data_IF_262153604584
#
_entry.id   IF_262153604584
#
_cell.length_a   1.000
_cell.length_b   1.000
_cell.length_c   1.000
_cell.angle_alpha   90.00
_cell.angle_beta   90.00
_cell.angle_gamma   90.00
#
_symmetry.space_group_name_H-M   'P 1'
#
loop_
_entity.id
_entity.type
_entity.pdbx_description
1 polymer ?
#
# COMPACT_ATOMS: atom_id res chain seq x y z
N UNK A 1 -2.82 0.27 3.23
CA UNK A 1 -1.58 -0.28 2.23
C UNK A 1 -1.16 1.18 2.19
N UNK A 2 0.41 1.70 1.72
CA UNK A 2 0.63 2.66 1.11
C UNK A 2 1.83 2.53 -0.47
N UNK A 3 1.53 3.25 -1.17
CA UNK A 3 2.14 3.40 -2.30
C UNK A 3 3.57 4.53 -2.67
N UNK A 4 4.60 4.14 -2.84
CA UNK A 4 5.49 5.83 -2.82
C UNK A 4 6.31 5.62 -3.89
N UNK A 5 6.50 5.96 -5.20
CA UNK A 5 6.57 6.02 -6.73
C UNK A 5 6.26 6.21 -7.81
N UNK A 6 6.70 6.31 -8.89
CA UNK A 6 6.17 6.88 -10.37
C UNK A 6 5.32 6.11 -10.77
N UNK A 7 5.09 4.75 -10.94
CA UNK A 7 3.90 3.79 -11.49
C UNK A 7 4.70 3.09 -12.62
N UNK A 8 5.63 2.99 -12.77
CA UNK A 8 5.79 2.85 -13.50
C UNK A 8 5.40 1.46 -14.91
N UNK A 9 4.11 0.95 -13.88
CA UNK A 9 3.30 -0.07 -15.36
C UNK A 9 2.80 1.11 -15.98
N UNK A 10 2.27 2.43 -15.77
CA UNK A 10 1.74 3.18 -16.82
C UNK A 10 2.43 4.09 -17.49
N UNK A 11 3.66 4.30 -17.25
CA UNK A 11 4.75 4.80 -18.06
C UNK A 11 5.48 5.81 -17.16
N UNK A 12 6.10 6.94 -17.93
CA UNK A 12 6.74 7.23 -16.98
C UNK A 12 5.76 8.84 -15.91
N UNK A 13 6.16 9.05 -14.90
CA UNK A 13 5.35 9.62 -13.92
C UNK A 13 6.00 10.43 -13.12
N UNK A 14 5.32 11.20 -12.51
CA UNK A 14 6.21 12.07 -11.14
C UNK A 14 6.02 11.17 -9.55
N UNK A 15 6.89 11.04 -8.78
CA UNK A 15 6.24 10.78 -7.22
C UNK A 15 5.40 11.25 -6.97
N UNK A 16 4.55 10.02 -6.71
CA UNK A 16 3.44 9.69 -5.38
C UNK A 16 3.09 9.08 -4.42
N UNK A 17 2.13 9.69 -3.43
CA UNK A 17 2.03 8.77 -2.10
C UNK A 17 0.24 8.36 -2.77
N UNK A 18 0.12 7.52 -2.75
CA UNK A 18 -0.77 6.51 -2.72
C UNK A 18 -1.40 5.68 -1.57
N UNK A 19 -2.51 6.04 -1.04
CA UNK A 19 -3.45 5.48 -0.23
C UNK A 19 -4.10 4.45 -0.18
N UNK A 20 -4.31 2.82 -0.24
CA UNK A 20 -5.26 2.56 -0.19
C UNK A 20 -5.43 1.62 1.62
N UNK A 21 -7.21 2.05 1.90
CA UNK A 21 -7.84 1.47 2.69
C UNK A 21 -7.70 0.34 2.70
N UNK A 22 -7.79 -0.65 3.90
CA UNK A 22 -7.73 -2.17 3.56
C UNK A 22 -9.13 -2.20 4.31
N UNK A 23 -10.11 -2.85 3.62
CA UNK A 23 -11.63 -3.37 3.95
C UNK A 23 -12.47 -2.10 3.74
N UNK A 24 -11.96 -1.04 3.58
CA UNK A 24 -12.77 0.08 3.50
C UNK A 24 -13.09 0.83 2.42
N UNK A 25 -14.01 1.58 2.07
CA UNK A 25 -14.33 2.50 0.73
C UNK A 25 -14.69 3.85 1.25
N UNK A 26 -13.75 4.98 1.73
CA UNK A 26 -14.46 6.07 2.06
C UNK A 26 -13.67 7.03 1.03
N UNK A 27 -14.63 8.17 1.35
CA UNK A 27 -14.46 9.40 0.11
C UNK A 27 -13.61 10.38 1.86
N UNK A 28 -12.22 10.63 0.85
CA UNK A 28 -11.37 11.53 1.78
C UNK A 28 -10.74 12.63 1.29
N UNK A 29 -11.65 13.21 -0.05
CA UNK A 29 -11.57 14.65 -0.91
C UNK A 29 -11.66 15.13 0.04
N UNK A 30 -10.76 16.54 0.53
CA UNK A 30 -10.87 17.44 1.12
C UNK A 30 -10.53 16.95 2.60
N UNK A 31 -10.44 16.33 2.96
CA UNK A 31 -9.82 15.32 4.50
C UNK A 31 -8.51 15.70 4.78
N UNK A 32 -7.98 16.06 5.89
CA UNK A 32 -6.51 15.87 6.42
C UNK A 32 -6.11 14.86 6.88
N UNK A 33 -5.67 14.19 6.55
CA UNK A 33 -4.83 12.53 6.98
C UNK A 33 -3.22 12.16 7.59
N UNK A 34 -3.65 11.61 7.93
CA UNK A 34 -1.91 10.90 8.53
C UNK A 34 -1.75 9.81 8.41
N UNK A 35 -0.45 9.69 7.35
CA UNK A 35 -0.09 8.18 7.08
C UNK A 35 1.34 8.24 7.67
N UNK A 36 2.06 6.58 8.61
CA UNK A 36 2.57 6.35 9.30
C UNK A 36 3.03 5.12 8.63
N UNK A 37 4.54 4.92 7.57
CA UNK A 37 5.01 3.74 7.67
C UNK A 37 5.68 3.08 8.79
N UNK A 38 4.82 1.79 8.53
CA UNK A 38 5.02 0.73 9.93
C UNK A 38 6.37 -0.34 9.04
N UNK A 39 6.26 -0.88 7.36
CA UNK A 39 6.95 -1.92 7.24
C UNK A 39 7.33 -1.40 5.62
N UNK A 40 8.23 -1.84 5.16
CA UNK A 40 8.47 -1.52 3.58
C UNK A 40 8.27 -3.14 2.90
N UNK A 41 7.07 -3.56 2.43
CA UNK A 41 6.46 -4.74 1.60
C UNK A 41 7.84 -4.68 0.16
N UNK A 42 8.00 -3.79 -0.27
CA UNK A 42 8.17 -4.39 -1.80
C UNK A 42 8.93 -2.59 -2.25
N UNK A 43 9.49 -2.53 -3.46
CA UNK A 43 9.99 -1.77 -4.40
C UNK A 43 9.19 -1.84 -5.69
N UNK A 44 9.21 -1.28 -6.72
CA UNK A 44 8.51 -0.43 -7.74
C UNK A 44 8.60 -1.99 -8.63
N UNK A 45 7.71 -2.40 -9.23
CA UNK A 45 7.34 -3.65 -9.90
C UNK A 45 7.05 -2.98 -11.24
N UNK A 46 7.43 -3.11 -12.57
CA UNK A 46 6.68 -3.27 -13.65
C UNK A 46 6.04 -4.53 -14.07
N UNK A 47 4.72 -4.54 -14.46
CA UNK A 47 3.89 -5.61 -14.96
C UNK A 47 3.39 -5.47 -16.45
N UNK A 48 3.10 -6.42 -17.49
CA UNK A 48 3.05 -6.40 -18.46
C UNK A 48 1.48 -6.27 -18.83
N UNK A 49 0.98 -6.66 -17.69
CA UNK A 49 -0.92 -6.46 -17.94
C UNK A 49 -1.29 -5.77 -16.40
N UNK A 50 -2.47 -5.49 -16.61
CA UNK A 50 -3.23 -4.88 -15.18
C UNK A 50 -3.83 -5.54 -14.56
N UNK A 51 -4.21 -6.84 -14.98
CA UNK A 51 -4.36 -8.30 -13.98
C UNK A 51 -3.12 -8.65 -13.42
N UNK A 52 -1.84 -8.88 -13.72
CA UNK A 52 -0.95 -9.30 -13.11
C UNK A 52 -0.64 -8.15 -12.01
N UNK A 53 -0.53 -6.36 -12.37
CA UNK A 53 -0.51 -5.67 -10.78
C UNK A 53 -1.61 -5.82 -9.90
N UNK A 54 -2.77 -6.27 -10.52
CA UNK A 54 -4.09 -6.49 -9.51
C UNK A 54 -3.64 -8.05 -8.49
N UNK A 55 -3.00 -9.15 -9.36
CA UNK A 55 -3.00 -10.26 -8.52
C UNK A 55 -1.62 -9.85 -7.67
N UNK A 56 -0.76 -8.98 -7.57
CA UNK A 56 0.35 -8.60 -6.94
C UNK A 56 -0.22 -7.96 -5.86
N UNK A 57 -1.01 -6.81 -5.99
CA UNK A 57 -1.72 -5.79 -5.09
C UNK A 57 -2.35 -6.63 -3.64
N UNK A 58 -3.34 -8.19 -4.49
CA UNK A 58 -4.20 -8.67 -3.55
C UNK A 58 -2.79 -9.43 -2.35
N UNK A 59 -1.99 -9.84 -3.21
CA UNK A 59 -0.67 -10.67 -2.01
C UNK A 59 0.03 -9.48 -1.16
N UNK A 60 0.15 -8.23 -1.79
CA UNK A 60 0.82 -6.59 -1.08
C UNK A 60 0.20 -6.87 0.36
N UNK A 61 -1.36 -7.06 -0.13
CA UNK A 61 -2.63 -6.64 1.07
C UNK A 61 -2.44 -7.58 2.15
N UNK A 62 -2.62 -9.30 1.40
CA UNK A 62 -2.40 -10.21 2.85
C UNK A 62 -0.79 -9.61 3.81
N UNK A 63 0.22 -9.61 2.82
CA UNK A 63 1.16 -9.72 3.80
C UNK A 63 1.06 -8.44 4.45
N UNK A 64 0.75 -6.97 3.91
CA UNK A 64 0.25 -5.68 4.71
C UNK A 64 -0.94 -6.36 6.13
N UNK A 65 -1.69 -7.53 6.08
CA UNK A 65 -2.43 -7.67 7.14
C UNK A 65 -1.58 -8.70 8.14
N UNK A 66 -0.80 -9.11 7.83
CA UNK A 66 0.29 -9.82 8.68
C UNK A 66 1.25 -9.50 9.16
N UNK A 67 1.59 -8.01 8.68
CA UNK A 67 2.96 -7.36 9.55
C UNK A 67 1.89 -6.71 10.37
N UNK A 68 0.90 -5.95 9.68
CA UNK A 68 -0.17 -5.17 11.02
C UNK A 68 -0.47 -5.78 12.51
N UNK A 69 -0.37 -7.65 12.24
CA UNK A 69 -1.07 -8.12 13.22
C UNK A 69 0.20 -8.49 13.96
N UNK A 70 1.15 -8.41 13.46
CA UNK A 70 2.69 -8.96 14.62
C UNK A 70 3.20 -7.26 14.76
N UNK A 71 2.68 -5.89 14.27
CA UNK A 71 3.26 -4.90 15.17
C UNK A 71 2.25 -4.32 16.20
N UNK A 72 0.83 -4.59 16.03
CA UNK A 72 -0.37 -4.92 16.90
C UNK A 72 0.37 -5.22 18.45
N UNK A 73 0.52 -6.61 18.04
CA UNK A 73 1.15 -7.46 19.10
C UNK A 73 2.35 -6.60 20.19
N UNK A 74 3.16 -6.33 19.32
CA UNK A 74 4.35 -5.82 19.70
C UNK A 74 4.10 -3.95 20.43
N UNK A 75 3.01 -3.41 20.26
CA UNK A 75 2.28 -2.67 20.98
C UNK A 75 1.75 -2.56 22.08
N UNK A 76 1.36 -4.03 22.11
CA UNK A 76 0.00 -4.35 23.63
C UNK A 76 1.07 -5.34 24.60
N UNK A 77 2.15 -5.67 23.91
CA UNK A 77 3.39 -6.48 25.05
C UNK A 77 4.40 -5.62 25.82
N UNK A 78 4.00 -4.11 25.14
CA UNK A 78 4.73 -3.25 25.66
C UNK A 78 4.49 -2.24 26.49
#
# INVERSE_FOLDING_TARGET
>A
MTYLGTRPTFGPGERLLEVYLLDEHLSLYGEDIRVQFVERLRGDLTFARPEELAAHIHQDVDRARETLKAVSQSLTDA
#
